data_IF_261332474657
#
_entry.id   IF_261332474657
#
_cell.length_a   1.000
_cell.length_b   1.000
_cell.length_c   1.000
_cell.angle_alpha   90.00
_cell.angle_beta   90.00
_cell.angle_gamma   90.00
#
_symmetry.space_group_name_H-M   'P 1'
#
loop_
_entity.id
_entity.type
_entity.pdbx_description
1 polymer ?
#
# COMPACT_ATOMS: atom_id res chain seq x y z
N UNK A 1 -4.17 -44.54 -49.09
CA UNK A 1 -4.76 -43.58 -50.63
C UNK A 1 -3.16 -42.86 -50.89
N UNK A 2 -2.94 -42.53 -51.96
CA UNK A 2 -2.05 -42.27 -53.21
C UNK A 2 -2.42 -41.41 -53.87
N UNK A 3 -2.15 -40.13 -53.72
CA UNK A 3 -2.52 -39.18 -54.49
C UNK A 3 -1.02 -38.85 -55.74
N UNK A 4 -1.87 -37.45 -56.68
CA UNK A 4 -0.80 -37.54 -57.96
C UNK A 4 -1.02 -35.90 -57.82
N UNK A 5 0.06 -35.27 -58.22
CA UNK A 5 0.03 -33.54 -58.51
C UNK A 5 1.32 -33.25 -59.21
N UNK A 6 1.03 -31.96 -59.41
CA UNK A 6 2.17 -31.37 -60.06
C UNK A 6 3.02 -30.61 -59.56
N UNK A 7 4.76 -30.79 -59.19
CA UNK A 7 5.25 -29.86 -58.45
C UNK A 7 5.42 -28.09 -58.99
N UNK A 8 4.40 -27.44 -58.66
CA UNK A 8 4.58 -26.08 -58.76
C UNK A 8 5.94 -25.63 -58.34
N UNK A 9 6.30 -25.70 -57.27
CA UNK A 9 7.68 -25.06 -56.63
C UNK A 9 8.48 -26.13 -55.47
N UNK A 10 9.65 -25.62 -55.95
CA UNK A 10 10.77 -26.44 -54.82
C UNK A 10 11.81 -25.27 -53.90
N UNK A 11 11.47 -25.97 -53.05
CA UNK A 11 12.41 -25.20 -51.71
C UNK A 11 13.48 -25.87 -51.13
N UNK A 12 13.86 -25.32 -50.30
CA UNK A 12 15.11 -25.68 -49.74
C UNK A 12 14.61 -27.34 -48.98
N UNK A 13 13.73 -27.61 -48.31
CA UNK A 13 12.96 -28.78 -46.96
C UNK A 13 11.65 -28.94 -47.73
N UNK A 14 10.93 -28.25 -48.23
CA UNK A 14 9.49 -28.76 -49.18
C UNK A 14 9.40 -28.73 -50.35
N UNK A 15 8.26 -28.77 -51.03
CA UNK A 15 7.80 -28.83 -52.47
C UNK A 15 6.12 -28.37 -52.50
N UNK A 16 5.68 -27.47 -52.79
CA UNK A 16 4.86 -27.07 -53.65
C UNK A 16 3.83 -28.04 -54.53
N UNK A 17 2.80 -28.71 -54.48
CA UNK A 17 2.23 -29.73 -55.70
C UNK A 17 0.90 -29.27 -55.71
N UNK A 18 0.38 -29.47 -56.83
CA UNK A 18 -1.39 -28.90 -56.93
C UNK A 18 -1.58 -29.94 -57.58
N UNK A 19 -2.48 -30.96 -57.22
CA UNK A 19 -3.60 -32.17 -57.13
C UNK A 19 -4.58 -31.51 -58.37
N UNK A 20 -4.62 -33.20 -58.68
CA UNK A 20 -5.83 -33.52 -60.06
C UNK A 20 -7.42 -32.96 -59.30
N UNK A 21 -7.44 -32.76 -58.04
CA UNK A 21 -8.43 -32.23 -56.86
C UNK A 21 -8.63 -30.68 -57.14
N UNK A 22 -7.95 -30.21 -58.08
CA UNK A 22 -7.06 -28.50 -57.79
C UNK A 22 -7.17 -28.00 -56.25
N UNK A 23 -6.62 -28.43 -55.61
CA UNK A 23 -5.93 -28.21 -54.35
C UNK A 23 -4.23 -28.05 -54.55
N UNK A 24 -4.10 -27.37 -53.63
CA UNK A 24 -2.65 -26.84 -53.36
C UNK A 24 -2.06 -27.93 -51.97
N UNK A 25 -1.13 -28.60 -52.10
CA UNK A 25 -0.32 -29.38 -51.14
C UNK A 25 0.53 -29.08 -50.72
N UNK A 26 1.59 -28.82 -49.75
CA UNK A 26 2.81 -28.48 -49.08
C UNK A 26 3.57 -30.08 -48.47
N UNK A 27 4.66 -30.82 -49.35
CA UNK A 27 5.17 -32.14 -48.99
C UNK A 27 6.51 -31.45 -48.30
N UNK A 28 7.20 -32.88 -47.71
CA UNK A 28 8.22 -32.81 -47.63
C UNK A 28 8.86 -33.22 -48.67
N UNK A 29 10.23 -32.71 -49.30
CA UNK A 29 11.11 -32.61 -50.58
C UNK A 29 11.60 -34.27 -49.87
N UNK A 30 11.87 -34.81 -50.87
CA UNK A 30 12.29 -36.04 -51.26
C UNK A 30 12.82 -36.15 -52.46
N UNK A 31 14.54 -36.45 -52.54
CA UNK A 31 15.33 -36.61 -53.46
C UNK A 31 14.98 -35.44 -54.00
N UNK A 32 15.99 -35.74 -55.68
CA UNK A 32 16.01 -34.76 -56.83
C UNK A 32 14.80 -34.63 -57.35
N UNK A 33 13.82 -33.22 -57.09
CA UNK A 33 12.41 -33.09 -57.47
C UNK A 33 12.76 -31.66 -58.34
N UNK A 34 12.04 -31.81 -59.49
CA UNK A 34 11.88 -30.40 -60.56
C UNK A 34 10.80 -30.48 -60.80
N UNK A 35 10.57 -28.63 -60.77
CA UNK A 35 9.28 -28.39 -60.92
C UNK A 35 9.29 -28.67 -62.30
N UNK A 36 7.25 -28.40 -62.44
CA UNK A 36 6.68 -29.13 -63.80
C UNK A 36 6.54 -30.87 -64.16
N UNK A 37 7.31 -31.07 -63.21
CA UNK A 37 7.30 -32.39 -62.71
C UNK A 37 5.63 -33.30 -62.03
N UNK A 38 5.06 -33.83 -62.68
CA UNK A 38 4.12 -35.10 -61.70
C UNK A 38 4.52 -35.77 -60.57
N UNK A 39 4.17 -36.45 -59.74
CA UNK A 39 4.55 -36.85 -58.53
C UNK A 39 3.42 -37.41 -57.63
N UNK A 40 3.89 -39.03 -57.50
CA UNK A 40 2.71 -39.60 -56.58
C UNK A 40 3.21 -39.68 -54.83
N UNK A 41 2.07 -39.23 -54.03
CA UNK A 41 2.10 -38.85 -52.73
C UNK A 41 1.50 -39.59 -51.98
N UNK A 42 1.56 -39.78 -51.02
CA UNK A 42 0.41 -40.04 -49.47
C UNK A 42 0.19 -39.45 -48.33
N UNK A 43 -0.44 -39.45 -47.72
CA UNK A 43 -0.79 -38.42 -46.77
C UNK A 43 0.17 -38.21 -46.38
N UNK A 44 1.09 -39.15 -45.48
CA UNK A 44 2.08 -38.94 -44.73
C UNK A 44 3.44 -37.87 -45.23
N UNK A 45 3.13 -37.54 -46.49
CA UNK A 45 3.85 -36.85 -47.62
C UNK A 45 3.40 -35.16 -46.66
N UNK A 46 2.55 -35.08 -46.65
CA UNK A 46 1.81 -33.73 -46.66
C UNK A 46 2.27 -33.07 -44.93
N UNK A 47 2.51 -32.12 -45.52
CA UNK A 47 3.03 -31.07 -44.64
C UNK A 47 1.84 -30.50 -43.92
N UNK A 48 1.26 -30.74 -42.74
CA UNK A 48 -0.18 -30.19 -42.11
C UNK A 48 1.00 -28.70 -40.94
N UNK A 49 0.27 -27.73 -41.27
CA UNK A 49 1.39 -26.82 -40.34
C UNK A 49 0.15 -27.01 -39.21
N UNK A 50 0.53 -27.31 -38.11
CA UNK A 50 0.26 -27.36 -36.81
C UNK A 50 0.19 -25.73 -36.12
N UNK A 51 -1.31 -25.33 -36.08
CA UNK A 51 -1.23 -23.91 -35.04
C UNK A 51 -0.46 -23.91 -33.96
N UNK A 52 0.43 -23.64 -33.79
CA UNK A 52 1.09 -23.28 -32.96
C UNK A 52 0.11 -22.56 -31.44
N UNK A 53 -0.53 -23.92 -30.77
CA UNK A 53 -1.62 -22.82 -29.78
C UNK A 53 -0.81 -21.63 -28.75
N UNK A 54 -0.87 -20.86 -28.65
CA UNK A 54 0.26 -19.89 -27.84
C UNK A 54 -1.04 -19.63 -26.25
N UNK A 55 -2.14 -20.49 -26.36
CA UNK A 55 -2.89 -20.80 -25.12
C UNK A 55 -1.77 -21.03 -23.91
N UNK A 56 -0.80 -21.77 -24.10
CA UNK A 56 0.28 -22.60 -23.14
C UNK A 56 1.01 -21.18 -22.31
N UNK A 57 1.57 -20.42 -23.04
CA UNK A 57 1.80 -19.15 -23.02
C UNK A 57 1.00 -18.03 -22.34
N UNK A 58 0.38 -17.69 -22.82
CA UNK A 58 -0.71 -17.08 -21.96
C UNK A 58 -1.42 -17.62 -20.47
N UNK A 59 -1.37 -18.76 -20.49
CA UNK A 59 -1.83 -19.46 -19.81
C UNK A 59 -0.31 -19.01 -18.26
N UNK A 60 0.93 -19.39 -18.67
CA UNK A 60 2.21 -19.05 -17.91
C UNK A 60 2.14 -17.48 -17.06
N UNK A 61 1.78 -16.79 -18.46
CA UNK A 61 2.20 -15.06 -18.14
C UNK A 61 0.92 -15.03 -16.91
N UNK A 62 -0.74 -15.23 -16.96
CA UNK A 62 -1.86 -15.40 -16.23
C UNK A 62 -1.10 -15.56 -15.37
N UNK A 63 -0.36 -16.70 -14.59
CA UNK A 63 -0.02 -17.28 -13.56
C UNK A 63 0.95 -16.71 -12.58
N UNK A 64 1.92 -16.16 -13.28
CA UNK A 64 3.21 -15.11 -13.26
C UNK A 64 2.60 -13.77 -12.52
N UNK A 65 1.66 -13.52 -13.34
CA UNK A 65 0.96 -11.81 -13.21
C UNK A 65 -0.18 -12.38 -11.56
N UNK A 66 -0.70 -13.07 -11.27
CA UNK A 66 -1.42 -13.87 -10.37
C UNK A 66 -0.74 -14.33 -8.99
N UNK A 67 1.02 -14.70 -8.97
CA UNK A 67 1.59 -14.95 -8.39
C UNK A 67 2.25 -13.37 -7.69
N UNK A 68 2.88 -13.12 -8.91
CA UNK A 68 2.91 -11.37 -8.13
C UNK A 68 1.90 -10.69 -7.41
N UNK A 69 0.73 -10.75 -7.75
CA UNK A 69 -0.32 -9.99 -7.57
C UNK A 69 -0.51 -10.78 -5.74
N UNK A 70 -0.90 -12.03 -5.98
CA UNK A 70 -0.75 -12.43 -4.40
C UNK A 70 -0.19 -12.43 -3.55
N UNK A 71 1.38 -12.52 -3.94
CA UNK A 71 2.71 -12.11 -3.12
C UNK A 71 2.53 -11.05 -2.25
N UNK A 72 2.48 -10.19 -3.79
CA UNK A 72 2.51 -8.22 -2.93
C UNK A 72 1.30 -8.33 -1.74
N UNK A 73 0.19 -8.91 -2.23
CA UNK A 73 -0.86 -8.83 -1.10
C UNK A 73 -0.69 -9.33 0.63
N UNK A 74 0.40 -10.49 0.72
CA UNK A 74 0.72 -11.76 1.44
C UNK A 74 1.63 -10.86 2.38
N UNK A 75 2.59 -10.40 1.57
CA UNK A 75 3.39 -9.12 2.11
C UNK A 75 3.35 -7.94 2.63
N UNK A 76 2.20 -7.76 2.70
CA UNK A 76 1.51 -6.44 3.32
C UNK A 76 1.87 -4.93 2.38
N UNK A 77 2.80 -5.26 1.32
CA UNK A 77 2.98 -4.46 0.44
C UNK A 77 1.48 -3.89 -0.25
N UNK A 78 0.80 -2.91 0.33
CA UNK A 78 0.12 -2.22 -0.17
C UNK A 78 0.40 -0.81 -1.50
N UNK A 79 0.37 -1.52 -2.38
CA UNK A 79 0.64 -1.05 -3.83
C UNK A 79 -0.41 -0.25 -3.93
N UNK A 80 -1.37 -0.62 -3.73
CA UNK A 80 -2.93 0.21 -4.02
C UNK A 80 -2.83 1.62 -3.31
N UNK A 81 -2.54 1.41 -2.32
CA UNK A 81 -2.39 2.73 -1.06
C UNK A 81 -1.53 3.89 -1.92
N UNK A 82 -0.44 3.41 -2.30
CA UNK A 82 0.55 4.17 -3.08
C UNK A 82 -0.18 5.46 -4.35
N UNK A 83 -1.27 4.39 -5.19
CA UNK A 83 -1.94 4.70 -6.11
C UNK A 83 -3.60 5.49 -5.88
N UNK A 84 -4.09 5.41 -4.23
CA UNK A 84 -4.95 6.20 -3.77
C UNK A 84 -4.75 7.63 -3.14
N UNK A 85 -5.94 8.53 -3.94
CA UNK A 85 -5.55 9.95 -3.28
C UNK A 85 -5.80 9.97 -1.54
N UNK A 86 -4.83 10.15 -0.87
CA UNK A 86 -5.11 10.62 0.59
C UNK A 86 -5.42 12.02 0.39
N UNK A 87 -4.70 12.84 0.13
CA UNK A 87 -5.34 14.42 0.42
C UNK A 87 -5.36 15.15 -1.35
N UNK A 88 -5.60 16.12 -1.00
CA UNK A 88 -5.83 17.56 -1.92
C UNK A 88 -5.53 18.32 -1.73
N UNK A 89 -4.49 18.98 -2.25
CA UNK A 89 -3.54 20.49 -1.96
C UNK A 89 -4.19 21.44 -3.39
N UNK A 90 -4.59 22.36 -2.14
CA UNK A 90 -5.06 23.80 -3.78
C UNK A 90 -3.69 24.37 -3.67
N UNK A 91 -3.12 25.44 -5.28
CA UNK A 91 -2.51 26.46 -5.01
C UNK A 91 -3.30 27.20 -5.71
N UNK A 92 -3.58 28.41 -5.30
CA UNK A 92 -4.45 29.78 -5.66
C UNK A 92 -3.75 30.85 -5.54
N UNK A 93 -3.70 31.94 -6.95
CA UNK A 93 -2.97 32.94 -7.24
C UNK A 93 -4.11 33.64 -7.91
N UNK A 94 -4.66 33.02 -8.98
CA UNK A 94 -5.23 33.17 -9.88
C UNK A 94 -3.91 33.51 -11.57
N UNK A 95 -3.33 31.86 -10.91
CA UNK A 95 -4.00 30.79 -11.65
C UNK A 95 -4.11 30.21 -10.58
N UNK A 96 -5.24 29.33 -10.50
CA UNK A 96 -5.58 28.26 -9.17
C UNK A 96 -5.74 26.51 -9.99
N UNK A 97 -4.67 25.84 -8.99
CA UNK A 97 -4.51 24.48 -9.66
C UNK A 97 -4.94 23.54 -8.28
N UNK A 98 -5.16 22.17 -8.48
CA UNK A 98 -5.18 21.02 -7.57
C UNK A 98 -5.01 19.95 -7.68
N UNK A 99 -3.84 19.44 -6.73
CA UNK A 99 -3.05 18.64 -6.84
C UNK A 99 -3.91 17.11 -6.14
N UNK A 100 -3.95 16.44 -6.56
CA UNK A 100 -4.03 14.56 -5.98
C UNK A 100 -2.70 14.22 -5.19
N UNK A 101 -2.59 13.98 -4.10
CA UNK A 101 -1.70 13.48 -2.97
C UNK A 101 -1.89 12.19 -2.34
N UNK A 102 -0.74 11.02 -3.09
CA UNK A 102 -1.11 9.86 -2.12
C UNK A 102 0.00 10.18 -0.65
N UNK A 103 -0.27 9.08 0.04
CA UNK A 103 0.10 9.19 1.44
C UNK A 103 2.10 9.64 2.13
N UNK A 104 2.26 9.42 0.75
CA UNK A 104 3.89 9.70 0.82
C UNK A 104 3.99 11.07 0.25
N UNK A 105 3.54 11.97 0.01
CA UNK A 105 2.98 13.53 -0.87
C UNK A 105 3.29 13.44 -1.79
N UNK A 106 3.69 12.37 -2.52
CA UNK A 106 3.12 12.08 -4.59
C UNK A 106 2.35 12.54 -4.83
N UNK A 107 2.55 13.58 -5.69
CA UNK A 107 1.49 13.94 -6.64
C UNK A 107 1.02 12.83 -7.95
N UNK A 108 -0.10 12.76 -7.66
CA UNK A 108 -1.05 11.58 -8.35
C UNK A 108 -2.04 12.14 -9.81
N UNK A 109 -2.44 13.04 -9.23
CA UNK A 109 -3.14 13.84 -10.36
C UNK A 109 -2.83 15.54 -9.99
N UNK A 110 -3.28 16.08 -11.54
CA UNK A 110 -3.12 17.47 -11.62
C UNK A 110 -4.16 18.20 -12.19
N UNK A 111 -4.87 18.45 -11.43
CA UNK A 111 -6.33 19.50 -12.28
C UNK A 111 -5.92 21.14 -12.57
N UNK A 112 -5.93 21.71 -13.17
CA UNK A 112 -5.99 23.05 -13.86
C UNK A 112 -7.26 23.44 -13.68
N UNK A 113 -7.71 24.57 -12.57
CA UNK A 113 -9.33 24.65 -12.44
C UNK A 113 -9.50 26.05 -13.20
N UNK A 114 -8.57 26.72 -14.00
CA UNK A 114 -8.98 27.79 -15.29
C UNK A 114 -7.49 27.45 -16.28
N UNK A 115 -7.94 28.68 -17.21
CA UNK A 115 -6.96 28.58 -18.38
C UNK A 115 -5.44 28.72 -17.68
N UNK A 116 -5.32 30.03 -16.65
CA UNK A 116 -4.05 30.36 -16.51
C UNK A 116 -2.75 29.00 -15.67
N UNK A 117 -4.26 28.25 -14.88
CA UNK A 117 -3.57 27.17 -13.89
C UNK A 117 -2.88 26.32 -14.94
N UNK A 118 -3.10 26.02 -16.21
CA UNK A 118 -2.57 24.65 -17.05
C UNK A 118 -1.21 25.57 -17.89
N UNK A 119 -1.05 27.20 -17.50
CA UNK A 119 0.49 27.61 -17.75
C UNK A 119 1.36 27.67 -16.69
N UNK A 120 0.77 27.33 -15.72
CA UNK A 120 1.96 26.75 -14.57
C UNK A 120 1.98 25.60 -13.79
N UNK A 121 1.68 24.65 -13.88
CA UNK A 121 1.89 22.88 -14.08
C UNK A 121 2.18 22.25 -15.60
N UNK A 122 2.92 21.00 -15.29
CA UNK A 122 3.30 20.13 -16.37
C UNK A 122 2.81 18.88 -16.14
N UNK A 123 2.95 17.54 -16.90
CA UNK A 123 2.35 16.49 -16.57
C UNK A 123 3.82 16.18 -15.94
N UNK A 124 4.82 16.03 -16.16
CA UNK A 124 6.05 15.82 -15.55
C UNK A 124 6.03 15.73 -14.22
N UNK A 125 5.33 17.21 -13.71
CA UNK A 125 5.08 16.94 -11.99
C UNK A 125 4.41 16.06 -11.56
N UNK A 126 3.57 15.01 -12.29
CA UNK A 126 2.77 13.74 -12.03
C UNK A 126 4.13 12.79 -11.34
N UNK A 127 4.76 12.10 -9.88
CA UNK A 127 5.11 11.15 -9.38
C UNK A 127 6.25 12.11 -8.55
N UNK A 128 6.30 13.00 -9.00
CA UNK A 128 6.91 14.33 -7.81
C UNK A 128 6.56 14.15 -5.89
N UNK A 129 7.33 14.99 -5.56
CA UNK A 129 6.77 15.42 -3.98
C UNK A 129 6.59 16.48 -4.45
N UNK A 130 4.96 16.63 -3.49
CA UNK A 130 3.95 17.75 -3.66
C UNK A 130 5.44 19.08 -3.45
N UNK A 131 5.59 19.34 -2.31
CA UNK A 131 6.71 20.39 -2.13
C UNK A 131 7.46 20.48 -2.56
N UNK A 132 7.71 19.67 -3.88
CA UNK A 132 8.64 20.70 -5.39
C UNK A 132 7.65 21.00 -6.15
N UNK A 133 6.70 20.33 -6.28
CA UNK A 133 5.15 20.64 -7.07
C UNK A 133 5.09 21.93 -7.00
N UNK A 134 4.40 22.44 -6.22
CA UNK A 134 4.49 23.76 -4.91
C UNK A 134 5.27 24.53 -5.32
N UNK A 135 6.73 24.43 -5.34
CA UNK A 135 7.80 25.17 -5.32
C UNK A 135 7.77 25.85 -6.86
N UNK A 136 8.17 24.61 -7.81
CA UNK A 136 7.38 24.69 -9.49
C UNK A 136 6.76 25.62 -9.93
N UNK A 137 5.69 25.42 -9.74
CA UNK A 137 4.66 25.82 -9.87
C UNK A 137 4.49 27.45 -9.61
N UNK A 138 4.75 27.41 -8.53
CA UNK A 138 5.46 29.04 -7.91
C UNK A 138 6.00 30.19 -8.67
N UNK A 139 7.25 29.48 -9.22
CA UNK A 139 8.30 29.84 -10.37
C UNK A 139 8.04 29.72 -11.50
N UNK A 140 6.79 28.56 -11.94
CA UNK A 140 6.58 28.85 -13.03
C UNK A 140 5.35 29.97 -13.46
N UNK A 141 4.88 30.25 -11.98
CA UNK A 141 4.05 31.76 -12.18
C UNK A 141 4.53 33.11 -11.80
N UNK A 142 5.60 33.22 -11.15
CA UNK A 142 6.26 34.61 -11.45
C UNK A 142 7.19 34.43 -13.09
N UNK A 143 7.71 33.66 -13.48
CA UNK A 143 8.18 33.51 -15.01
C UNK A 143 6.77 33.85 -15.73
N UNK A 144 5.31 33.64 -15.30
CA UNK A 144 4.83 34.03 -16.74
C UNK A 144 4.26 35.17 -16.13
N UNK A 145 4.32 35.95 -15.15
CA UNK A 145 4.08 36.99 -14.18
C UNK A 145 3.12 37.28 -13.75
N UNK A 146 2.18 36.07 -13.34
CA UNK A 146 1.38 35.91 -12.41
C UNK A 146 1.51 36.06 -10.85
N UNK A 147 2.95 35.96 -10.21
CA UNK A 147 3.24 36.96 -9.32
C UNK A 147 4.57 37.93 -9.74
N UNK A 148 4.24 38.67 -8.81
CA UNK A 148 5.19 39.69 -8.75
C UNK A 148 5.42 40.76 -7.48
N UNK A 149 5.57 41.81 -7.15
CA UNK A 149 6.28 42.64 -5.80
C UNK A 149 4.50 43.40 -5.85
N UNK A 150 3.67 43.50 -6.56
CA UNK A 150 2.21 43.67 -6.09
C UNK A 150 1.73 42.76 -6.27
N UNK A 151 1.54 41.65 -6.86
CA UNK A 151 0.88 40.61 -6.58
C UNK A 151 1.79 39.12 -6.09
N UNK A 152 2.77 39.69 -4.56
CA UNK A 152 3.03 38.48 -3.93
C UNK A 152 2.33 37.43 -3.08
N UNK A 153 0.73 36.98 -3.07
CA UNK A 153 0.36 36.63 -2.05
C UNK A 153 0.26 35.04 -2.59
N UNK A 154 0.05 33.87 -2.41
CA UNK A 154 0.13 32.33 -2.23
C UNK A 154 -0.70 32.23 -1.41
N UNK A 155 -1.80 31.25 -1.37
CA UNK A 155 -2.87 30.80 -0.70
C UNK A 155 -2.83 29.39 -1.07
N UNK A 156 -2.32 28.50 0.00
CA UNK A 156 -2.39 26.80 -0.28
C UNK A 156 -3.40 26.42 0.76
N UNK A 157 -4.29 25.29 0.18
CA UNK A 157 -4.96 25.29 0.65
C UNK A 157 -4.81 23.23 0.87
N UNK A 158 -5.37 22.40 2.31
CA UNK A 158 -5.28 21.29 2.10
C UNK A 158 -6.50 20.59 2.65
N UNK A 159 -6.68 19.25 2.20
CA UNK A 159 -7.56 18.47 2.23
C UNK A 159 -7.55 17.12 2.50
N UNK A 160 -7.59 16.38 3.61
CA UNK A 160 -7.45 14.96 4.11
C UNK A 160 -8.53 14.24 3.43
N UNK A 161 -8.68 13.20 2.50
CA UNK A 161 -9.37 12.60 2.16
C UNK A 161 -9.76 11.07 2.92
N UNK A 162 -8.58 10.98 3.49
CA UNK A 162 -8.51 9.42 4.23
C UNK A 162 -7.81 9.94 5.66
N UNK A 163 -8.97 9.38 6.57
CA UNK A 163 -7.94 9.10 8.08
C UNK A 163 -7.93 8.18 8.18
N UNK A 164 -6.71 7.53 8.47
CA UNK A 164 -5.94 6.37 9.23
C UNK A 164 -6.22 6.21 10.40
N UNK A 165 -6.64 5.09 11.33
CA UNK A 165 -6.43 5.28 12.86
C UNK A 165 -5.46 5.45 13.45
N UNK A 166 -4.00 5.72 12.69
CA UNK A 166 -2.80 5.80 13.61
C UNK A 166 -1.92 7.45 13.03
N UNK A 167 -2.51 8.17 11.80
CA UNK A 167 -2.30 9.39 11.42
C UNK A 167 -2.56 10.47 12.19
N UNK A 168 -2.17 10.83 13.10
CA UNK A 168 -2.58 12.18 13.92
C UNK A 168 -1.54 13.37 12.79
N UNK A 169 -2.02 13.66 11.93
CA UNK A 169 -1.98 14.79 11.57
C UNK A 169 -0.66 15.58 10.99
N UNK A 170 0.19 14.57 10.82
CA UNK A 170 2.16 15.21 10.50
C UNK A 170 1.77 16.01 9.20
N UNK A 171 1.07 15.40 8.43
CA UNK A 171 1.25 16.28 7.13
C UNK A 171 0.75 17.57 6.81
N UNK A 172 0.31 18.20 7.60
CA UNK A 172 -0.55 19.44 7.80
C UNK A 172 0.76 20.57 8.06
N UNK A 173 1.26 20.79 9.33
CA UNK A 173 2.51 22.06 9.66
C UNK A 173 3.93 21.33 9.34
N UNK A 174 4.55 20.39 8.91
CA UNK A 174 6.00 20.18 8.95
C UNK A 174 5.85 20.53 7.07
N UNK A 175 4.39 20.13 6.19
CA UNK A 175 4.88 20.41 4.88
C UNK A 175 4.81 21.98 4.38
N UNK A 176 4.01 22.92 5.35
CA UNK A 176 3.62 24.33 5.01
C UNK A 176 5.29 25.06 5.93
N UNK A 177 5.79 24.45 6.74
CA UNK A 177 7.13 25.14 7.09
C UNK A 177 8.11 24.76 5.93
N UNK A 178 8.31 23.51 5.73
CA UNK A 178 9.11 23.84 4.68
C UNK A 178 9.29 24.25 3.34
N UNK A 179 7.75 24.20 2.80
CA UNK A 179 7.70 25.60 2.02
C UNK A 179 7.99 26.68 2.53
N UNK A 180 7.53 27.28 3.47
CA UNK A 180 7.76 28.44 4.16
C UNK A 180 9.18 29.21 4.13
N UNK A 181 10.17 27.47 4.57
CA UNK A 181 11.59 28.00 4.90
C UNK A 181 12.77 27.94 3.34
N UNK A 182 12.17 28.24 2.28
CA UNK A 182 12.50 28.20 1.27
C UNK A 182 12.91 29.71 0.98
N UNK A 183 14.02 29.94 0.89
CA UNK A 183 14.60 31.37 1.10
C UNK A 183 14.21 31.90 -0.30
N UNK A 184 14.06 31.60 -1.41
CA UNK A 184 13.83 32.52 -2.82
C UNK A 184 12.08 32.55 -2.83
N UNK A 185 11.16 31.89 -1.73
CA UNK A 185 9.70 32.29 -1.32
C UNK A 185 9.98 33.53 -0.34
N UNK A 186 10.77 33.88 0.15
CA UNK A 186 10.56 34.56 1.59
C UNK A 186 9.77 36.26 1.07
N UNK A 187 9.83 36.60 -0.43
CA UNK A 187 9.05 37.80 -0.82
C UNK A 187 7.62 37.48 -1.12
N UNK A 188 7.47 36.14 -1.01
CA UNK A 188 5.89 35.60 -1.37
C UNK A 188 4.86 35.53 -0.18
N UNK A 189 4.13 36.33 0.63
CA UNK A 189 3.18 35.73 1.30
C UNK A 189 2.12 34.71 1.25
N UNK A 190 2.84 33.41 1.72
CA UNK A 190 2.23 32.43 1.65
C UNK A 190 1.17 32.31 3.04
N UNK A 191 -0.35 32.09 2.33
CA UNK A 191 -1.61 32.24 3.01
C UNK A 191 -1.64 30.47 3.01
N UNK A 192 -2.06 29.78 4.22
CA UNK A 192 -2.53 28.15 4.02
C UNK A 192 -3.42 28.37 4.91
N UNK A 193 -4.58 27.50 4.37
CA UNK A 193 -5.76 27.29 5.21
C UNK A 193 -6.25 25.82 4.70
N UNK A 194 -6.71 24.63 6.19
CA UNK A 194 -6.61 23.52 6.06
C UNK A 194 -8.45 23.34 5.90
N UNK A 195 -8.93 22.65 5.28
CA UNK A 195 -10.20 22.47 4.49
C UNK A 195 -10.91 21.09 4.82
N UNK A 196 -12.21 20.66 4.62
CA UNK A 196 -12.58 19.45 4.83
C UNK A 196 -13.19 18.81 3.57
N UNK A 197 -13.67 17.31 3.50
CA UNK A 197 -14.17 16.73 2.49
C UNK A 197 -15.94 17.32 2.45
N UNK A 198 -16.56 17.64 3.05
CA UNK A 198 -17.59 18.48 2.56
C UNK A 198 -17.52 19.83 1.39
N UNK A 199 -16.25 20.35 2.18
CA UNK A 199 -16.43 22.11 1.67
C UNK A 199 -15.47 21.42 -0.12
N UNK A 200 -14.28 20.53 0.13
CA UNK A 200 -13.61 19.89 -1.15
C UNK A 200 -15.03 19.88 -2.24
N UNK A 201 -16.32 18.80 -1.99
CA UNK A 201 -17.37 18.42 -2.76
C UNK A 201 -17.85 19.63 -3.18
N UNK A 202 -18.33 20.94 -2.56
CA UNK A 202 -18.67 21.58 -2.73
C UNK A 202 -17.79 22.81 -4.08
N UNK A 203 -16.69 22.95 -3.57
CA UNK A 203 -15.92 23.50 -4.52
C UNK A 203 -15.53 22.86 -5.85
N UNK A 204 -15.66 21.81 -6.26
CA UNK A 204 -15.50 20.95 -7.16
C UNK A 204 -17.08 21.45 -7.82
N UNK A 205 -17.95 21.27 -7.30
CA UNK A 205 -19.02 21.33 -7.83
C UNK A 205 -19.23 22.59 -8.56
N UNK A 206 -18.75 23.83 -7.73
CA UNK A 206 -19.00 24.96 -8.40
C UNK A 206 -17.34 25.01 -9.53
N UNK A 207 -17.13 24.43 -9.54
CA UNK A 207 -15.27 24.76 -10.35
C UNK A 207 -14.42 25.65 -9.71
N UNK A 208 -14.45 25.74 -8.73
CA UNK A 208 -13.32 26.70 -7.48
C UNK A 208 -12.60 25.73 -6.90
N UNK A 209 -11.75 26.69 -6.66
CA UNK A 209 -10.39 25.64 -5.56
C UNK A 209 -11.11 25.61 -4.40
N UNK A 210 -11.09 24.71 -3.56
CA UNK A 210 -11.49 24.17 -1.56
C UNK A 210 -10.39 25.52 -1.42
N UNK A 211 -9.50 25.91 -1.48
CA UNK A 211 -8.76 27.17 -0.87
C UNK A 211 -9.73 28.45 -0.97
N UNK A 212 -9.91 28.60 -2.51
CA UNK A 212 -10.54 30.20 -2.54
C UNK A 212 -12.17 29.89 -1.82
N UNK A 213 -12.57 28.86 -1.78
CA UNK A 213 -14.09 28.63 -1.38
C UNK A 213 -14.13 28.73 0.48
N UNK A 214 -13.11 28.44 0.69
CA UNK A 214 -13.09 28.59 2.22
C UNK A 214 -12.59 30.20 2.42
N UNK A 215 -12.04 30.53 1.54
CA UNK A 215 -11.80 32.03 1.60
C UNK A 215 -13.42 33.22 1.89
N UNK A 216 -14.29 32.85 0.44
CA UNK A 216 -15.51 32.65 0.35
C UNK A 216 -16.31 32.63 1.84
N UNK A 217 -16.11 31.55 2.41
CA UNK A 217 -17.12 31.34 3.64
C UNK A 217 -16.66 32.59 4.92
N UNK A 218 -15.80 32.84 4.99
CA UNK A 218 -14.84 33.85 5.64
C UNK A 218 -15.07 35.00 5.58
N UNK A 219 -15.37 35.42 4.21
CA UNK A 219 -15.82 36.49 3.96
C UNK A 219 -17.07 36.46 4.19
N UNK A 220 -18.37 35.71 3.57
CA UNK A 220 -19.53 35.68 3.73
C UNK A 220 -20.30 35.85 4.74
N UNK A 221 -19.47 35.09 6.12
CA UNK A 221 -20.00 35.23 7.41
C UNK A 221 -20.30 36.92 7.62
N UNK A 222 -18.97 37.27 7.09
CA UNK A 222 -19.42 39.11 7.97
C UNK A 222 -20.11 40.09 6.85
N UNK A 223 -19.99 39.57 5.42
CA UNK A 223 -20.41 40.20 4.34
C UNK A 223 -21.23 39.30 3.08
N UNK A 224 -22.39 39.20 3.31
CA UNK A 224 -23.51 38.27 2.89
C UNK A 224 -23.99 38.65 1.74
N UNK A 225 -23.04 39.59 0.63
CA UNK A 225 -23.12 40.01 -0.43
C UNK A 225 -22.39 39.29 -1.68
N UNK A 226 -21.34 38.73 -0.76
CA UNK A 226 -20.37 37.73 -1.77
C UNK A 226 -20.87 36.90 -2.23
N UNK A 227 -20.40 36.38 -3.42
CA UNK A 227 -20.48 35.31 -4.41
C UNK A 227 -19.79 34.40 -4.82
N UNK A 228 -19.76 32.69 -4.90
CA UNK A 228 -19.15 32.36 -5.20
C UNK A 228 -18.11 32.72 -7.04
N UNK A 229 -19.29 33.51 -7.68
CA UNK A 229 -18.72 33.44 -8.80
C UNK A 229 -17.61 34.75 -8.96
N UNK A 230 -18.06 35.61 -8.19
CA UNK A 230 -17.07 36.99 -8.15
C UNK A 230 -15.64 36.31 -7.25
N UNK A 231 -15.38 35.63 -6.24
CA UNK A 231 -14.13 34.86 -5.49
C UNK A 231 -13.59 34.09 -6.52
N UNK A 232 -14.34 33.27 -7.59
CA UNK A 232 -13.38 32.42 -8.41
C UNK A 232 -13.03 33.12 -9.31
N UNK A 233 -12.68 34.10 -9.74
CA UNK A 233 -12.08 34.52 -10.96
C UNK A 233 -11.14 35.92 -10.30
N UNK A 234 -11.15 35.67 -8.98
CA UNK A 234 -10.29 37.11 -8.27
C UNK A 234 -8.90 36.49 -8.06
N UNK A 235 -7.59 37.61 -8.69
CA UNK A 235 -6.66 36.70 -7.96
C UNK A 235 -6.63 37.55 -6.41
N UNK A 236 -5.97 36.32 -5.98
CA UNK A 236 -5.88 36.01 -4.09
C UNK A 236 -5.57 37.52 -3.21
N UNK A 237 -4.17 37.57 -4.20
CA UNK A 237 -3.73 39.33 -3.56
C UNK A 237 -4.97 40.26 -3.48
N UNK A 238 -5.67 40.30 -4.20
CA UNK A 238 -6.36 41.22 -4.51
C UNK A 238 -8.20 40.78 -3.58
N UNK A 239 -8.22 39.76 -3.29
CA UNK A 239 -9.40 39.47 -2.35
C UNK A 239 -8.86 39.55 -0.87
N UNK A 240 -7.53 39.52 -0.53
CA UNK A 240 -7.11 39.90 0.71
C UNK A 240 -6.69 41.22 0.92
N UNK A 241 -6.67 42.23 0.42
CA UNK A 241 -6.31 43.42 -0.18
C UNK A 241 -7.96 44.06 0.32
N UNK A 242 -8.43 43.58 -0.47
CA UNK A 242 -10.07 43.78 -0.30
C UNK A 242 -10.87 43.89 1.36
N UNK A 243 -10.41 42.65 1.50
CA UNK A 243 -10.60 41.95 2.90
C UNK A 243 -10.11 41.94 4.26
N UNK A 244 -8.66 42.52 3.95
CA UNK A 244 -8.01 42.13 5.10
C UNK A 244 -8.58 42.29 6.54
N UNK A 245 -9.35 43.17 6.95
CA UNK A 245 -9.57 42.94 8.19
C UNK A 245 -10.84 41.98 8.58
N UNK A 246 -11.50 41.31 7.96
CA UNK A 246 -12.06 40.33 8.02
C UNK A 246 -11.05 38.71 8.39
N UNK A 247 -10.24 39.06 7.25
CA UNK A 247 -9.13 37.86 7.31
C UNK A 247 -8.47 37.82 8.16
N UNK A 248 -7.63 39.21 8.91
CA UNK A 248 -7.15 39.13 9.58
C UNK A 248 -7.39 38.40 11.20
N UNK A 249 -8.83 38.72 11.66
CA UNK A 249 -9.92 38.56 12.51
C UNK A 249 -9.99 36.91 12.38
N UNK A 250 -9.99 36.34 11.59
CA UNK A 250 -10.32 34.95 11.48
C UNK A 250 -9.02 34.30 11.53
N UNK A 251 -8.19 34.91 10.94
CA UNK A 251 -6.85 34.22 11.41
C UNK A 251 -6.50 34.30 13.13
N UNK A 252 -6.83 35.49 13.23
CA UNK A 252 -6.58 35.20 15.10
C UNK A 252 -7.43 34.61 16.06
N UNK A 253 -8.76 34.27 15.25
CA UNK A 253 -9.75 33.12 15.80
C UNK A 253 -8.97 31.90 15.81
N UNK A 254 -8.19 31.57 14.41
CA UNK A 254 -8.01 30.01 14.44
C UNK A 254 -6.42 29.84 15.16
N UNK A 255 -5.93 30.88 15.39
CA UNK A 255 -4.64 30.43 16.14
C UNK A 255 -5.59 30.67 17.52
N UNK A 256 -6.08 30.94 18.22
CA UNK A 256 -6.82 31.37 19.53
C UNK A 256 -7.30 29.73 19.93
N UNK A 257 -8.34 29.65 18.53
CA UNK A 257 -8.29 27.53 18.55
C UNK A 257 -7.71 26.63 18.13
N UNK A 258 -6.18 26.99 17.81
CA UNK A 258 -5.24 26.10 17.81
C UNK A 258 -4.04 26.36 18.87
N UNK A 259 -4.18 26.95 19.52
CA UNK A 259 -3.31 27.24 21.31
C UNK A 259 -4.57 26.41 21.77
N UNK A 260 -6.02 26.67 22.14
CA UNK A 260 -6.55 25.70 22.85
C UNK A 260 -6.67 24.37 22.81
N UNK A 261 -6.52 23.82 21.70
CA UNK A 261 -6.59 22.46 21.09
C UNK A 261 -4.95 21.92 21.59
N UNK A 262 -4.20 22.60 21.43
CA UNK A 262 -3.06 22.44 22.05
C UNK A 262 -2.62 21.95 23.71
N UNK A 263 -3.29 23.19 23.88
CA UNK A 263 -3.82 22.84 25.78
C UNK A 263 -4.25 21.32 25.59
N UNK A 264 -5.50 21.24 25.14
CA UNK A 264 -6.43 20.13 25.46
C UNK A 264 -5.21 18.68 24.84
N UNK A 265 -4.64 18.57 24.27
CA UNK A 265 -3.95 18.09 23.59
C UNK A 265 -2.72 17.65 24.36
N UNK A 266 -1.92 18.40 25.25
CA UNK A 266 -1.06 18.32 25.82
C UNK A 266 -2.11 17.72 27.69
N UNK A 267 -3.33 17.98 28.03
CA UNK A 267 -3.93 17.63 29.15
C UNK A 267 -4.20 16.45 28.80
N UNK A 268 -4.92 15.67 27.71
CA UNK A 268 -5.46 14.26 27.52
C UNK A 268 -3.98 13.86 27.12
N UNK A 269 -2.55 14.17 26.96
CA UNK A 269 -1.74 13.02 27.12
C UNK A 269 -1.46 13.38 28.74
N UNK A 270 -1.39 14.10 29.29
CA UNK A 270 -0.91 14.18 30.92
C UNK A 270 -1.77 12.93 31.51
N UNK A 271 -3.08 12.69 30.88
CA UNK A 271 -4.34 11.82 31.82
C UNK A 271 -3.70 10.40 30.97
N UNK A 272 -3.55 10.21 29.66
CA UNK A 272 -2.96 8.99 29.23
C UNK A 272 -1.83 8.88 30.05
N UNK A 273 -0.72 9.41 30.29
CA UNK A 273 0.37 9.36 30.93
C UNK A 273 -0.17 8.58 32.81
N UNK A 274 -1.26 9.52 33.26
CA UNK A 274 -1.69 8.91 33.90
C UNK A 274 -2.47 7.86 34.10
N UNK A 275 -3.20 7.67 33.26
CA UNK A 275 -4.18 5.87 32.64
C UNK A 275 -3.07 4.91 32.28
N UNK A 276 -1.55 5.30 31.44
CA UNK A 276 -0.51 4.31 31.41
C UNK A 276 -0.14 4.41 32.84
N UNK A 277 0.32 5.55 33.14
CA UNK A 277 1.00 4.57 34.92
C UNK A 277 0.26 3.91 35.55
N UNK A 278 -1.43 3.88 35.69
CA UNK A 278 -2.15 2.92 36.28
C UNK A 278 -2.43 1.56 35.77
N UNK A 279 -2.35 1.14 34.11
CA UNK A 279 -2.30 0.24 33.85
C UNK A 279 -0.96 -0.78 33.87
N UNK A 280 0.60 0.51 33.92
CA UNK A 280 1.56 -0.43 34.43
C UNK A 280 1.61 -0.52 35.76
N UNK A 281 1.12 -0.47 36.63
CA UNK A 281 0.89 -0.93 38.22
C UNK A 281 -0.01 -1.80 38.43
N UNK A 282 -1.14 -1.76 37.44
CA UNK A 282 -1.94 -2.77 37.55
C UNK A 282 -1.86 -4.18 36.81
N UNK A 283 -0.73 -4.15 36.16
CA UNK A 283 0.08 -5.45 35.18
C UNK A 283 1.49 -5.58 35.84
N UNK A 284 1.85 -5.14 36.85
CA UNK A 284 2.90 -5.30 38.23
C UNK A 284 2.40 -5.83 39.05
N UNK A 285 1.20 -5.50 39.57
CA UNK A 285 0.43 -6.42 40.38
C UNK A 285 -0.22 -7.53 40.26
N UNK A 286 -0.69 -7.42 39.18
CA UNK A 286 -1.21 -9.19 38.22
C UNK A 286 0.07 -10.06 37.76
N UNK A 287 1.37 -9.41 37.65
CA UNK A 287 2.49 -10.37 37.60
C UNK A 287 2.73 -10.66 38.72
N UNK A 288 3.58 -9.99 39.62
CA UNK A 288 3.46 -10.58 41.22
C UNK A 288 2.37 -11.12 42.00
N UNK A 289 1.31 -11.51 41.64
CA UNK A 289 0.06 -12.13 41.68
C UNK A 289 0.10 -13.39 41.06
N UNK A 290 0.83 -13.58 39.76
CA UNK A 290 0.96 -14.45 38.94
C UNK A 290 1.89 -15.35 39.05
N UNK A 291 2.91 -14.78 39.82
CA UNK A 291 4.46 -15.09 40.21
C UNK A 291 4.21 -16.57 41.31
N UNK A 292 3.56 -15.30 41.99
CA UNK A 292 3.20 -16.08 43.52
C UNK A 292 2.61 -17.74 42.91
N UNK A 293 1.49 -17.10 42.47
CA UNK A 293 0.47 -18.86 42.42
C UNK A 293 1.39 -19.63 41.00
N UNK A 294 2.62 -19.59 40.39
CA UNK A 294 3.63 -20.11 39.64
C UNK A 294 4.28 -20.60 40.50
N UNK A 295 5.09 -20.50 41.70
CA UNK A 295 5.96 -20.63 42.96
C UNK A 295 5.02 -21.44 43.72
N UNK A 296 3.99 -22.02 44.15
CA UNK A 296 2.71 -22.82 44.77
C UNK A 296 2.69 -24.05 43.68
N UNK A 297 2.45 -23.77 42.71
CA UNK A 297 1.97 -24.66 41.73
C UNK A 297 3.11 -25.50 41.20
N UNK A 298 4.68 -24.84 41.49
CA UNK A 298 6.09 -25.39 41.23
C UNK A 298 6.59 -26.58 42.25
N UNK A 299 6.59 -25.85 43.59
CA UNK A 299 6.10 -26.94 44.88
C UNK A 299 5.13 -27.89 44.99
N UNK A 300 4.09 -28.10 44.52
CA UNK A 300 3.23 -28.84 44.10
C UNK A 300 3.76 -29.75 43.19
N UNK A 301 4.21 -29.71 42.07
CA UNK A 301 4.86 -30.75 40.93
C UNK A 301 5.99 -31.07 41.18
N UNK A 302 7.02 -30.82 42.39
CA UNK A 302 8.17 -31.37 42.53
C UNK A 302 8.04 -32.33 44.08
N UNK A 303 7.03 -32.00 44.72
CA UNK A 303 6.46 -33.07 45.86
C UNK A 303 5.32 -34.18 45.03
N UNK A 304 4.96 -34.22 43.71
CA UNK A 304 4.05 -34.93 42.91
C UNK A 304 5.39 -35.96 42.48
N UNK A 305 6.31 -35.52 41.69
CA UNK A 305 7.60 -36.32 41.13
C UNK A 305 8.36 -37.09 42.13
N UNK A 306 8.53 -36.18 43.86
CA UNK A 306 9.06 -37.14 44.55
C UNK A 306 8.56 -37.91 45.05
N UNK A 307 7.29 -38.15 45.32
CA UNK A 307 6.34 -38.89 45.38
C UNK A 307 6.03 -40.01 44.37
N UNK A 308 6.25 -40.17 43.04
CA UNK A 308 6.27 -41.12 41.88
C UNK A 308 7.70 -41.30 42.01
N UNK A 309 8.65 -40.85 42.21
CA UNK A 309 9.85 -41.62 42.01
C UNK A 309 10.18 -42.47 43.83
N UNK A 310 9.57 -42.33 44.08
CA UNK A 310 9.49 -42.99 45.76
C UNK A 310 8.42 -44.30 45.69
N UNK A 311 7.45 -44.13 44.64
CA UNK A 311 6.62 -45.49 44.49
C UNK A 311 7.24 -46.65 43.37
N UNK A 312 8.15 -45.83 42.74
CA UNK A 312 8.85 -46.21 41.17
C UNK A 312 9.82 -47.41 41.85
N UNK A 313 10.81 -46.47 43.27
CA UNK A 313 11.87 -47.18 43.49
C UNK A 313 11.30 -48.46 44.58
N UNK A 314 10.06 -48.20 45.10
CA UNK A 314 9.83 -49.59 46.10
C UNK A 314 9.13 -50.68 45.11
N UNK A 315 8.56 -50.27 43.56
CA UNK A 315 8.17 -51.06 43.09
C UNK A 315 8.99 -52.12 42.33
N UNK A 316 10.35 -51.59 41.92
CA UNK A 316 11.71 -51.92 41.80
C UNK A 316 12.29 -53.48 42.59
N UNK A 317 12.24 -52.60 44.13
CA UNK A 317 12.95 -53.18 45.10
C UNK A 317 12.16 -54.79 45.61
N UNK A 318 10.46 -54.43 45.41
CA UNK A 318 9.37 -55.56 45.05
C UNK A 318 9.73 -56.38 44.52
N UNK A 319 10.06 -56.22 43.38
CA UNK A 319 10.02 -57.24 42.36
C UNK A 319 11.55 -58.08 42.05
N UNK A 320 12.62 -56.78 42.34
CA UNK A 320 14.00 -57.57 42.86
C UNK A 320 13.96 -58.92 44.01
N UNK A 321 13.37 -58.16 45.33
CA UNK A 321 12.90 -59.55 45.93
C UNK A 321 12.21 -60.64 45.83
N UNK A 322 11.06 -61.08 44.89
CA UNK A 322 10.36 -61.52 43.99
C UNK A 322 11.22 -62.27 43.53
N UNK A 323 11.91 -62.03 42.61
CA UNK A 323 12.84 -62.78 41.73
C UNK A 323 14.30 -63.67 42.89
N UNK A 324 14.50 -63.07 43.43
CA UNK A 324 15.33 -63.89 44.58
C UNK A 324 15.16 -64.72 45.21
N UNK A 325 13.58 -64.42 45.82
CA UNK A 325 12.93 -65.41 46.48
C UNK A 325 12.53 -66.60 45.11
N UNK A 326 12.42 -66.16 44.21
CA UNK A 326 12.08 -67.42 43.20
C UNK A 326 13.48 -68.17 43.02
N UNK A 327 14.62 -67.54 42.61
CA UNK A 327 15.93 -67.95 42.46
C UNK A 327 15.97 -68.96 43.64
N UNK A 328 16.06 -68.63 44.96
CA UNK A 328 16.42 -69.09 46.27
C UNK A 328 15.65 -70.97 46.07
N UNK A 329 13.97 -70.32 46.37
CA UNK A 329 13.21 -71.79 45.89
C UNK A 329 13.59 -72.94 44.55
N UNK A 330 14.20 -72.67 43.49
CA UNK A 330 14.41 -73.11 42.55
C UNK A 330 16.12 -73.76 42.70
N UNK A 331 16.55 -73.35 43.50
CA UNK A 331 18.19 -73.57 43.84
C UNK A 331 17.92 -74.79 44.96
N UNK A 332 17.00 -74.84 46.08
CA UNK A 332 16.17 -75.80 47.26
C UNK A 332 15.62 -76.68 46.81
N UNK A 333 14.89 -76.26 45.82
CA UNK A 333 14.14 -78.02 44.74
C UNK A 333 15.17 -78.97 44.24
N UNK A 334 16.27 -78.11 43.62
CA UNK A 334 17.15 -78.28 43.13
C UNK A 334 18.35 -79.60 43.91
N UNK A 335 18.35 -78.85 45.25
CA UNK A 335 19.30 -79.76 45.98
C UNK A 335 18.22 -80.91 47.52
N UNK A 336 16.74 -80.59 46.99
CA UNK A 336 15.99 -81.64 47.28
C UNK A 336 15.91 -82.99 46.47
N UNK A 337 15.89 -82.14 45.18
CA UNK A 337 16.46 -83.59 43.87
C UNK A 337 17.65 -84.45 43.97
N UNK A 338 18.66 -84.29 44.52
CA UNK A 338 20.20 -84.67 44.27
C UNK A 338 19.81 -85.05 45.81
N UNK A 339 19.30 -85.04 46.76
CA UNK A 339 19.45 -85.93 48.11
C UNK A 339 18.21 -86.96 48.56
N UNK A 340 17.52 -87.29 47.13
CA UNK A 340 16.80 -88.01 46.45
C UNK A 340 16.77 -89.08 45.80
N UNK A 341 18.38 -88.96 45.09
CA UNK A 341 19.14 -89.65 44.22
C UNK A 341 20.43 -89.95 45.03
N UNK A 342 20.52 -90.01 45.90
CA UNK A 342 21.75 -90.56 47.45
C UNK A 342 21.40 -91.29 48.56
N UNK A 343 20.26 -92.32 48.57
CA UNK A 343 19.32 -93.15 49.45
C UNK A 343 18.80 -94.51 48.89
#
# INVERSE_FOLDING_TARGET
MVYRGLVLKVEENNILVFTNTCEYMKLKKKANIEVGKEIFFTQKDIIREKNKSYINLISIAAAIIFLMVATAGLLGIDFLGKFQTYAVVTLDINPSVEYEVDRNEIVKDIRPLNEEGKEITDDDMIGMEIGKVIYLSINNAREKRYLNEKNNVVLISNVVIRKDKNDTVKLKKEFINRIKQQEELKDIDIIYVESNRKDLKIARKNNISVGKYEIYKMIFQDNSNITIKQIKNKKISDIIKENKEIIQKVKKLKKDKEKINQKDIENDNLDRKKQEKKEYKKQEKNIIEKHNEKDDKEKAREKDKKIKQKKEIKKEKKSEFKNEVKKRLKNDKRKLSKDKKSR
#
